data_IF_944835174574
#
_entry.id   IF_944835174574
#
_cell.length_a   1.000
_cell.length_b   1.000
_cell.length_c   1.000
_cell.angle_alpha   90.00
_cell.angle_beta   90.00
_cell.angle_gamma   90.00
#
_symmetry.space_group_name_H-M   'P 1'
#
loop_
_entity.id
_entity.type
_entity.pdbx_description
1 polymer ?
#
# COMPACT_ATOMS: atom_id res chain seq x y z
N UNK A 1 15.14 3.44 -14.46
CA UNK A 1 14.30 2.32 -13.93
C UNK A 1 14.16 1.53 -14.81
N UNK A 2 14.15 -0.01 -15.07
CA UNK A 2 14.11 -0.56 -15.43
C UNK A 2 13.10 -1.72 -14.97
N UNK A 3 11.70 -1.71 -15.68
CA UNK A 3 10.86 -2.96 -14.91
C UNK A 3 11.10 -3.86 -15.78
N UNK A 4 10.73 -5.01 -15.30
CA UNK A 4 10.78 -5.96 -15.91
C UNK A 4 9.52 -6.71 -16.68
N UNK A 5 8.93 -7.31 -17.86
CA UNK A 5 7.62 -8.15 -18.41
C UNK A 5 7.12 -8.31 -17.36
N UNK A 6 5.86 -7.83 -17.51
CA UNK A 6 5.02 -8.07 -16.86
C UNK A 6 4.74 -9.88 -16.31
N UNK A 7 4.16 -10.22 -15.12
CA UNK A 7 4.30 -11.41 -14.11
C UNK A 7 3.92 -12.19 -15.23
N UNK A 8 4.07 -13.23 -15.43
CA UNK A 8 4.13 -14.67 -16.37
C UNK A 8 2.68 -15.27 -15.84
N UNK A 9 1.37 -14.95 -14.47
CA UNK A 9 0.77 -15.13 -14.43
C UNK A 9 -0.28 -15.22 -15.63
N UNK A 10 -1.12 -16.58 -16.23
CA UNK A 10 -2.14 -16.74 -17.07
C UNK A 10 -2.68 -15.90 -16.88
N UNK A 11 -3.60 -15.27 -17.99
CA UNK A 11 -4.62 -14.24 -18.76
C UNK A 11 -5.89 -14.45 -17.27
N UNK A 12 -6.16 -15.49 -16.57
CA UNK A 12 -7.27 -15.06 -15.50
C UNK A 12 -8.32 -15.58 -16.41
N UNK A 13 -9.55 -15.52 -15.78
CA UNK A 13 -10.86 -15.47 -16.39
C UNK A 13 -10.97 -14.40 -16.63
N UNK A 14 -11.72 -14.29 -18.00
CA UNK A 14 -12.41 -13.01 -18.73
C UNK A 14 -10.85 -11.81 -18.44
N UNK A 15 -9.72 -12.52 -18.22
CA UNK A 15 -8.77 -11.03 -17.74
C UNK A 15 -8.31 -10.52 -16.88
N UNK A 16 -9.40 -11.30 -15.57
CA UNK A 16 -9.14 -11.20 -14.38
C UNK A 16 -8.32 -11.62 -14.08
N UNK A 17 -7.36 -11.10 -13.96
CA UNK A 17 -5.77 -11.52 -12.96
C UNK A 17 -4.89 -10.62 -11.94
N UNK A 18 -4.42 -11.17 -11.23
CA UNK A 18 -3.50 -10.52 -10.32
C UNK A 18 -2.29 -9.04 -11.51
N UNK A 19 -2.35 -7.81 -10.87
CA UNK A 19 -1.09 -7.47 -11.97
C UNK A 19 -0.22 -6.90 -10.95
N UNK A 20 1.03 -8.21 -11.11
CA UNK A 20 2.28 -8.08 -10.40
C UNK A 20 3.33 -7.30 -11.36
N UNK A 21 4.21 -6.77 -10.58
CA UNK A 21 5.45 -6.00 -11.59
C UNK A 21 6.73 -6.15 -10.49
N UNK A 22 7.19 -6.63 -10.69
CA UNK A 22 8.78 -6.27 -9.76
C UNK A 22 9.75 -5.03 -10.33
N UNK A 23 9.95 -4.12 -9.14
CA UNK A 23 10.82 -2.97 -9.42
C UNK A 23 11.79 -2.72 -8.94
N UNK A 24 12.60 -1.87 -9.43
CA UNK A 24 14.03 -1.88 -9.31
C UNK A 24 14.40 -0.18 -8.97
N UNK A 25 14.85 0.14 -7.36
CA UNK A 25 14.89 1.38 -6.99
C UNK A 25 15.87 1.48 -5.72
N UNK A 26 17.34 2.18 -6.40
CA UNK A 26 18.26 2.23 -5.56
C UNK A 26 18.51 2.88 -3.87
N UNK A 27 17.80 3.24 -3.53
CA UNK A 27 17.30 4.09 -2.53
C UNK A 27 16.43 2.92 -1.63
N UNK A 28 15.54 1.90 -2.44
CA UNK A 28 15.02 1.21 -1.61
C UNK A 28 15.98 -0.18 -0.62
N UNK A 29 15.63 0.15 0.48
CA UNK A 29 16.01 -1.01 1.22
C UNK A 29 16.11 -2.34 1.02
N UNK A 30 16.46 -3.54 1.64
CA UNK A 30 16.28 -4.96 1.76
C UNK A 30 14.97 -5.69 1.62
N UNK A 31 14.90 -6.50 0.99
CA UNK A 31 13.34 -6.94 0.60
C UNK A 31 13.12 -8.88 0.26
N UNK A 32 12.00 -8.84 -0.09
CA UNK A 32 11.90 -10.68 0.20
C UNK A 32 12.56 -10.70 -1.79
N UNK A 33 12.99 -9.90 -2.51
CA UNK A 33 13.46 -9.98 -4.02
C UNK A 33 14.80 -9.46 -3.60
N UNK A 34 15.32 -8.99 -2.53
CA UNK A 34 16.68 -8.59 -2.89
C UNK A 34 16.97 -6.86 -2.49
N UNK A 35 18.37 -6.89 -2.37
CA UNK A 35 18.38 -5.24 -2.06
C UNK A 35 17.99 -4.29 -3.22
N UNK A 36 17.31 -3.82 -2.85
CA UNK A 36 16.83 -2.57 -4.49
C UNK A 36 15.79 -2.79 -5.08
N UNK A 37 14.52 -4.05 -4.74
CA UNK A 37 14.29 -5.26 -5.51
C UNK A 37 12.65 -4.96 -5.03
N UNK A 38 11.22 -4.78 -5.37
CA UNK A 38 10.43 -5.06 -4.72
C UNK A 38 8.91 -5.17 -5.34
N UNK A 39 8.51 -5.68 -4.66
CA UNK A 39 6.66 -6.11 -5.26
C UNK A 39 5.81 -5.54 -4.35
N UNK A 40 5.10 -4.00 -4.93
CA UNK A 40 4.44 -3.31 -3.92
C UNK A 40 2.63 -3.69 -4.97
N UNK A 41 2.46 -4.80 -3.98
CA UNK A 41 0.93 -5.12 -3.98
C UNK A 41 0.14 -4.20 -3.30
N UNK A 42 -1.21 -3.48 -3.28
CA UNK A 42 -1.98 -2.51 -2.32
C UNK A 42 -1.95 -2.78 -1.51
N UNK A 43 -1.45 -2.06 -0.61
CA UNK A 43 -1.83 -2.13 1.12
C UNK A 43 -2.23 -1.31 1.60
N UNK A 44 -2.68 -1.56 2.95
CA UNK A 44 -2.87 -0.11 4.04
C UNK A 44 -1.89 -0.94 5.31
N UNK A 45 -1.26 0.32 5.96
CA UNK A 45 -0.51 -0.22 7.13
C UNK A 45 -0.62 1.30 7.91
N UNK A 46 -0.60 1.27 9.30
CA UNK A 46 -0.11 1.81 10.32
C UNK A 46 1.04 2.75 9.82
N UNK A 47 0.59 4.50 10.08
CA UNK A 47 2.13 5.54 9.99
C UNK A 47 2.88 4.81 11.30
N UNK A 48 4.44 4.72 10.37
CA UNK A 48 5.39 4.53 11.56
C UNK A 48 6.27 5.72 11.19
N UNK A 49 6.38 6.92 10.55
CA UNK A 49 7.31 8.11 10.08
C UNK A 49 6.46 8.88 11.47
N UNK A 50 5.77 9.64 12.09
CA UNK A 50 5.89 10.07 13.11
C UNK A 50 5.87 9.31 14.65
N UNK A 51 6.09 8.28 15.12
CA UNK A 51 6.19 7.81 16.13
C UNK A 51 5.35 6.06 15.88
N UNK A 52 5.66 5.12 16.99
CA UNK A 52 5.16 3.94 16.92
C UNK A 52 3.79 4.12 16.69
N UNK A 53 2.71 2.82 16.20
CA UNK A 53 1.32 3.15 16.43
C UNK A 53 1.20 2.07 17.58
N UNK A 54 0.28 2.67 18.72
CA UNK A 54 0.14 2.56 19.98
C UNK A 54 -1.06 1.29 19.99
N UNK A 55 -1.87 0.73 18.39
CA UNK A 55 -2.66 0.00 18.43
C UNK A 55 -4.03 0.13 19.40
N UNK A 56 -4.44 1.05 20.03
CA UNK A 56 -5.78 1.78 20.69
C UNK A 56 -6.56 1.81 19.98
N UNK A 57 -7.32 1.03 18.67
CA UNK A 57 -8.15 1.13 17.53
C UNK A 57 -9.62 1.92 18.41
N UNK A 58 -9.94 1.69 19.66
CA UNK A 58 -11.31 2.34 20.24
C UNK A 58 -11.12 3.51 20.56
N UNK A 59 -10.05 4.04 20.60
CA UNK A 59 -9.23 5.91 20.38
C UNK A 59 -9.02 6.38 19.46
N UNK A 60 -9.18 5.48 18.12
CA UNK A 60 -8.53 5.81 17.06
C UNK A 60 -7.36 6.38 16.57
N UNK A 61 -6.35 5.82 17.81
CA UNK A 61 -4.79 6.38 18.13
C UNK A 61 -4.21 6.52 16.75
N UNK A 62 -4.39 5.89 15.53
CA UNK A 62 -2.92 5.83 15.02
C UNK A 62 -3.36 6.17 13.17
N UNK A 63 -2.52 6.79 12.41
CA UNK A 63 -2.57 7.14 11.31
C UNK A 63 -2.80 6.14 10.66
N UNK A 64 -3.75 5.66 9.21
CA UNK A 64 -3.45 4.62 8.20
C UNK A 64 -2.56 5.25 7.12
N UNK A 65 -2.08 4.57 6.33
CA UNK A 65 -1.30 5.05 4.74
C UNK A 65 -1.62 4.08 3.63
N UNK A 66 -2.51 4.23 2.74
CA UNK A 66 -2.85 3.90 1.75
C UNK A 66 -1.52 3.57 0.76
N UNK A 67 -0.84 2.11 0.56
CA UNK A 67 0.10 2.13 -0.10
C UNK A 67 1.24 2.80 -0.19
N UNK A 68 1.43 3.48 0.91
CA UNK A 68 2.70 4.04 1.97
C UNK A 68 2.98 5.61 1.33
N UNK A 69 1.71 5.76 0.43
CA UNK A 69 1.81 7.21 -0.16
C UNK A 69 0.77 8.27 0.62
N UNK A 70 -0.52 8.09 0.83
CA UNK A 70 -1.37 9.13 1.43
C UNK A 70 -1.76 8.38 2.72
N UNK A 71 -1.74 9.13 3.63
CA UNK A 71 -2.53 9.47 4.99
C UNK A 71 -4.19 9.58 4.86
N UNK A 72 -4.63 8.02 5.19
CA UNK A 72 -6.39 7.77 5.23
C UNK A 72 -6.89 9.10 6.51
N UNK A 73 -7.55 9.31 5.98
CA UNK A 73 -8.56 10.49 6.95
C UNK A 73 -10.03 9.62 7.24
N UNK A 74 -10.83 9.80 8.12
CA UNK A 74 -12.11 9.33 8.20
C UNK A 74 -13.09 10.06 6.91
N UNK A 75 -13.82 9.39 6.22
CA UNK A 75 -15.27 9.98 5.17
C UNK A 75 -15.81 10.77 6.21
N UNK A 76 -16.48 11.96 5.68
CA UNK A 76 -17.77 12.43 5.85
C UNK A 76 -18.83 12.06 5.96
N UNK A 77 -20.08 12.16 7.07
CA UNK A 77 -21.06 11.64 6.83
C UNK A 77 -22.37 12.65 6.76
N UNK A 78 -23.32 12.35 5.74
CA UNK A 78 -23.94 13.30 5.88
C UNK A 78 -25.09 13.14 7.50
N UNK A 79 -24.85 13.98 7.69
CA UNK A 79 -26.53 13.57 9.06
C UNK A 79 -27.83 14.75 8.82
N UNK A 80 -28.57 14.44 8.21
CA UNK A 80 -29.71 15.61 7.78
C UNK A 80 -29.84 16.71 7.56
N UNK A 81 -28.44 16.99 6.64
CA UNK A 81 -27.73 18.14 5.61
C UNK A 81 -27.15 18.62 6.17
N UNK A 82 -26.31 18.05 7.31
CA UNK A 82 -24.97 18.49 7.92
C UNK A 82 -24.20 17.70 7.28
N UNK A 83 -23.01 17.86 6.42
CA UNK A 83 -21.40 17.05 6.32
C UNK A 83 -20.68 17.21 7.73
#
# INVERSE_FOLDING_TARGET
>A
MRAMPKSPTGPGRSGFGPALAISYDSGSGNGRFGLGWSLTPPRTSRKTGQGLPRYRDDEESDVFVLSGAEDLVPVLREDGGRW
#
